data_IF_434582020635
#
_entry.id   IF_434582020635
#
_cell.length_a   1.000
_cell.length_b   1.000
_cell.length_c   1.000
_cell.angle_alpha   90.00
_cell.angle_beta   90.00
_cell.angle_gamma   90.00
#
_symmetry.space_group_name_H-M   'P 1'
#
loop_
_entity.id
_entity.type
_entity.pdbx_description
1 polymer ?
#
# COMPACT_ATOMS: atom_id res chain seq x y z
N UNK A 1 -83.54 -6.25 27.23
CA UNK A 1 -83.05 -7.70 26.91
C UNK A 1 -82.04 -7.78 27.04
N UNK A 2 -81.09 -8.36 27.91
CA UNK A 2 -80.06 -8.47 28.44
C UNK A 2 -79.14 -8.91 27.34
N UNK A 3 -77.70 -8.58 27.91
CA UNK A 3 -76.87 -9.78 27.73
C UNK A 3 -75.85 -9.68 26.66
N UNK A 4 -73.99 -9.81 26.85
CA UNK A 4 -73.18 -9.41 28.01
C UNK A 4 -72.36 -9.24 27.14
N UNK A 5 -71.30 -8.07 27.27
CA UNK A 5 -69.58 -8.05 26.84
C UNK A 5 -68.89 -9.15 27.82
N UNK A 6 -68.06 -10.12 27.11
CA UNK A 6 -66.89 -11.06 27.47
C UNK A 6 -65.77 -11.02 25.90
N UNK A 7 -65.23 -10.24 26.51
CA UNK A 7 -64.02 -10.43 27.46
C UNK A 7 -62.58 -11.13 26.82
N UNK A 8 -61.77 -10.42 26.29
CA UNK A 8 -60.98 -11.68 25.34
C UNK A 8 -59.61 -10.73 25.22
N UNK A 9 -58.49 -10.34 26.19
CA UNK A 9 -57.60 -9.65 25.94
C UNK A 9 -56.59 -10.70 25.64
N UNK A 10 -56.31 -10.33 24.24
CA UNK A 10 -55.36 -10.90 22.67
C UNK A 10 -54.25 -10.58 23.59
N UNK A 11 -53.34 -10.67 24.05
CA UNK A 11 -51.96 -10.10 24.16
C UNK A 11 -51.39 -10.53 23.21
N UNK A 12 -50.49 -9.69 22.76
CA UNK A 12 -49.52 -9.84 21.34
C UNK A 12 -48.12 -10.13 22.32
N UNK A 13 -48.19 -10.87 22.34
CA UNK A 13 -46.43 -11.49 22.88
C UNK A 13 -45.40 -11.08 21.81
N UNK A 14 -45.09 -10.13 21.71
CA UNK A 14 -43.47 -9.15 21.10
C UNK A 14 -43.07 -10.00 21.27
N UNK A 15 -42.55 -10.81 20.78
CA UNK A 15 -41.25 -11.48 21.10
C UNK A 15 -40.04 -10.20 21.08
N UNK A 16 -39.79 -10.04 21.72
CA UNK A 16 -38.38 -9.19 21.68
C UNK A 16 -37.05 -10.01 21.59
N UNK A 17 -36.85 -10.41 20.70
CA UNK A 17 -35.60 -11.05 20.12
C UNK A 17 -34.37 -10.18 20.79
N UNK A 18 -34.07 -10.04 22.13
CA UNK A 18 -32.49 -9.90 22.89
C UNK A 18 -31.89 -10.82 22.14
N UNK A 19 -31.61 -10.70 20.78
CA UNK A 19 -29.85 -10.75 20.84
C UNK A 19 -28.56 -9.88 21.60
N UNK A 20 -28.80 -10.61 22.82
CA UNK A 20 -28.18 -10.01 23.66
C UNK A 20 -26.78 -10.43 22.97
N UNK A 21 -26.43 -9.13 21.71
CA UNK A 21 -24.98 -9.21 20.86
C UNK A 21 -23.80 -8.65 22.09
N UNK A 22 -23.47 -9.60 22.64
CA UNK A 22 -21.44 -9.62 23.13
C UNK A 22 -20.70 -9.63 21.58
N UNK A 23 -20.83 -9.14 20.68
CA UNK A 23 -20.95 -8.42 19.89
C UNK A 23 -19.18 -8.27 19.09
N UNK A 24 -18.78 -9.58 19.26
CA UNK A 24 -16.96 -9.38 18.73
C UNK A 24 -17.43 -8.54 17.14
N UNK A 25 -16.38 -7.41 16.80
CA UNK A 25 -17.03 -6.46 15.84
C UNK A 25 -16.54 -7.29 14.47
N UNK A 26 -16.95 -7.31 13.35
CA UNK A 26 -16.81 -8.22 12.21
C UNK A 26 -15.43 -7.88 11.57
N UNK A 27 -14.78 -8.88 11.32
CA UNK A 27 -13.58 -8.66 11.00
C UNK A 27 -12.63 -9.72 9.92
N UNK A 28 -12.06 -9.19 9.50
CA UNK A 28 -11.16 -10.03 8.47
C UNK A 28 -9.80 -10.07 9.31
N UNK A 29 -8.44 -11.23 9.01
CA UNK A 29 -7.58 -10.71 9.48
C UNK A 29 -6.69 -11.85 8.39
N UNK A 30 -5.04 -11.90 8.56
CA UNK A 30 -4.01 -12.01 8.49
C UNK A 30 -2.94 -11.75 8.59
N UNK A 31 -2.19 -12.69 9.06
CA UNK A 31 -0.93 -12.45 9.74
C UNK A 31 -0.98 -11.01 10.49
N UNK A 32 -0.44 -10.19 10.87
CA UNK A 32 -0.48 -8.83 11.47
C UNK A 32 -1.37 -7.71 11.16
N UNK A 33 -1.79 -8.00 10.28
CA UNK A 33 -3.24 -6.87 9.66
C UNK A 33 -4.55 -7.25 9.42
N UNK A 34 -4.74 -6.89 10.65
CA UNK A 34 -6.34 -7.02 10.71
C UNK A 34 -7.61 -6.16 10.11
N UNK A 35 -8.42 -5.87 9.62
CA UNK A 35 -9.81 -5.05 9.18
C UNK A 35 -10.72 -5.52 9.77
N UNK A 36 -11.55 -4.37 10.49
CA UNK A 36 -12.48 -4.09 11.33
C UNK A 36 -13.53 -3.51 10.22
N UNK A 37 -14.42 -3.57 10.15
CA UNK A 37 -15.81 -3.20 9.67
C UNK A 37 -16.99 -3.58 9.78
N UNK A 38 -17.72 -2.30 9.79
CA UNK A 38 -19.39 -2.04 10.02
C UNK A 38 -20.04 -0.95 9.06
N UNK A 39 -21.13 -0.64 8.94
CA UNK A 39 -21.78 0.32 8.88
C UNK A 39 -22.33 0.07 7.13
N UNK A 40 -22.73 -0.88 6.43
CA UNK A 40 -22.76 -1.05 5.48
C UNK A 40 -21.34 -2.00 4.44
N UNK A 41 -20.62 -1.81 5.15
CA UNK A 41 -19.29 -2.61 4.59
C UNK A 41 -19.58 -3.99 4.73
N UNK A 42 -19.34 -5.03 3.20
CA UNK A 42 -19.49 -6.34 3.52
C UNK A 42 -18.55 -7.09 3.58
N UNK A 43 -18.11 -7.86 4.06
CA UNK A 43 -16.79 -8.81 4.24
C UNK A 43 -16.23 -9.24 3.11
N UNK A 44 -16.61 -9.63 1.85
CA UNK A 44 -16.35 -9.47 0.45
C UNK A 44 -14.59 -8.12 0.40
N UNK A 45 -15.90 -6.80 0.52
CA UNK A 45 -14.88 -5.29 0.46
C UNK A 45 -13.84 -5.69 1.41
N UNK A 46 -14.17 -5.84 2.99
CA UNK A 46 -13.26 -6.26 3.97
C UNK A 46 -11.76 -7.29 3.23
N UNK A 47 -12.26 -8.16 2.75
CA UNK A 47 -11.22 -8.94 2.38
C UNK A 47 -10.34 -8.90 1.18
N UNK A 48 -10.98 -7.77 0.29
CA UNK A 48 -10.37 -7.38 -0.52
C UNK A 48 -9.24 -6.34 -0.32
N UNK A 49 -9.74 -5.27 0.51
CA UNK A 49 -8.61 -4.25 1.35
C UNK A 49 -7.69 -5.24 1.86
N UNK A 50 -8.27 -6.24 2.55
CA UNK A 50 -7.02 -6.95 2.96
C UNK A 50 -6.11 -7.42 2.46
N UNK A 51 -6.23 -7.96 1.07
CA UNK A 51 -5.46 -8.69 0.16
C UNK A 51 -4.73 -7.74 -0.57
N UNK A 52 -4.92 -5.94 -0.86
CA UNK A 52 -3.97 -4.70 -1.47
C UNK A 52 -3.11 -4.61 -0.42
N UNK A 53 -3.61 -4.66 1.03
CA UNK A 53 -2.87 -3.43 2.13
C UNK A 53 -2.04 -4.37 2.25
N UNK A 54 -1.88 -5.74 2.28
CA UNK A 54 -1.03 -6.87 2.99
C UNK A 54 0.20 -7.04 2.27
N UNK A 55 0.57 -7.12 0.88
CA UNK A 55 1.47 -7.01 0.53
C UNK A 55 2.49 -5.66 0.39
N UNK A 56 1.36 -4.32 0.61
CA UNK A 56 2.22 -3.09 1.08
C UNK A 56 2.58 -2.64 2.05
N UNK A 57 2.15 -2.74 3.45
CA UNK A 57 2.54 -2.73 4.63
C UNK A 57 3.22 -3.85 5.25
N UNK A 58 3.52 -4.79 4.42
CA UNK A 58 5.00 -5.98 4.82
C UNK A 58 5.95 -5.37 5.18
N UNK A 59 6.14 -5.00 6.20
CA UNK A 59 7.57 -4.61 6.48
C UNK A 59 8.22 -6.14 7.06
N UNK A 60 9.22 -7.00 6.08
CA UNK A 60 9.88 -7.74 6.61
C UNK A 60 10.52 -7.28 7.80
N UNK A 61 10.95 -8.01 8.86
CA UNK A 61 11.50 -7.78 10.40
C UNK A 61 10.96 -6.98 11.35
N UNK A 62 9.40 -6.38 11.06
CA UNK A 62 8.90 -5.69 12.13
C UNK A 62 8.06 -6.81 12.51
N UNK A 63 8.15 -7.94 13.23
CA UNK A 63 6.99 -8.65 13.45
C UNK A 63 6.14 -8.34 15.07
N UNK A 64 6.20 -7.06 15.22
CA UNK A 64 5.85 -6.31 16.48
C UNK A 64 5.23 -5.17 16.31
N UNK A 65 4.42 -4.93 15.40
CA UNK A 65 3.12 -4.50 15.87
C UNK A 65 1.46 -4.62 15.20
N UNK A 66 0.85 -5.39 15.36
CA UNK A 66 -0.13 -5.90 14.72
C UNK A 66 -0.97 -4.23 14.16
N UNK A 67 -1.05 -4.05 13.04
CA UNK A 67 -1.32 -2.89 12.13
C UNK A 67 -3.17 -3.61 12.33
N UNK A 68 -4.12 -2.32 12.47
CA UNK A 68 -5.19 -2.27 12.47
C UNK A 68 -5.99 -1.10 11.82
N UNK A 69 -6.95 -1.48 10.98
CA UNK A 69 -7.67 -0.55 9.78
C UNK A 69 -8.92 -1.23 10.44
N UNK A 70 -9.90 0.11 10.45
CA UNK A 70 -11.29 0.12 10.83
C UNK A 70 -11.77 0.32 9.27
N UNK A 71 -13.19 -0.10 8.31
CA UNK A 71 -13.65 0.03 7.34
C UNK A 71 -15.31 0.58 8.31
N UNK A 72 -15.70 2.08 8.05
CA UNK A 72 -17.05 2.00 7.71
C UNK A 72 -18.03 2.99 6.83
N UNK A 73 -18.96 3.22 6.63
CA UNK A 73 -19.47 3.56 5.58
C UNK A 73 -20.57 4.80 5.62
N UNK A 74 -20.49 5.96 4.99
CA UNK A 74 -21.25 6.96 5.59
C UNK A 74 -21.86 7.53 4.61
N UNK A 75 -23.04 7.28 3.71
CA UNK A 75 -23.97 7.41 2.59
C UNK A 75 -23.09 6.63 1.68
N UNK A 76 -22.73 7.08 0.47
CA UNK A 76 -21.92 6.77 -0.66
C UNK A 76 -20.03 6.55 -0.30
N UNK A 77 -19.83 7.29 0.29
CA UNK A 77 -18.18 7.82 1.10
C UNK A 77 -17.97 6.85 1.96
N UNK A 78 -16.64 5.65 1.91
CA UNK A 78 -15.94 4.39 2.72
C UNK A 78 -15.21 5.46 3.36
N UNK A 79 -15.19 5.28 4.65
CA UNK A 79 -13.97 5.95 5.66
C UNK A 79 -12.71 4.77 5.96
N UNK A 80 -12.05 4.81 5.57
CA UNK A 80 -10.47 4.31 5.88
C UNK A 80 -10.16 4.40 7.12
N UNK A 81 -10.34 3.90 8.56
CA UNK A 81 -9.56 4.27 9.66
C UNK A 81 -8.30 3.58 10.26
N UNK A 82 -7.18 4.77 10.29
CA UNK A 82 -6.10 3.80 10.55
C UNK A 82 -5.78 4.65 11.65
N UNK A 83 -5.00 3.72 12.83
CA UNK A 83 -4.46 4.14 13.84
C UNK A 83 -2.71 5.12 13.43
N UNK A 84 -2.64 6.14 13.81
CA UNK A 84 -0.97 7.31 13.40
C UNK A 84 -0.60 7.67 15.71
N UNK A 85 0.04 7.21 15.53
CA UNK A 85 1.01 7.96 16.34
C UNK A 85 0.69 9.76 16.24
N UNK A 86 0.33 10.24 16.92
CA UNK A 86 -0.05 11.79 17.42
C UNK A 86 0.73 12.86 16.56
N UNK A 87 2.31 12.32 17.05
CA UNK A 87 3.01 13.24 16.40
C UNK A 87 3.73 13.16 15.01
N UNK A 88 2.92 12.28 14.30
CA UNK A 88 2.67 11.95 12.96
C UNK A 88 2.06 12.65 12.23
N UNK A 89 0.76 12.91 12.86
CA UNK A 89 -0.33 13.34 12.07
C UNK A 89 -0.15 14.77 11.24
N UNK A 90 0.92 15.59 11.53
CA UNK A 90 0.83 16.85 11.23
C UNK A 90 1.65 16.43 9.56
N UNK A 91 2.60 15.03 9.90
CA UNK A 91 3.24 14.67 8.53
C UNK A 91 2.28 14.57 7.05
N UNK A 92 1.19 13.66 7.76
CA UNK A 92 -0.03 13.24 6.31
C UNK A 92 -0.41 14.62 6.43
N UNK A 93 -0.18 14.74 4.55
CA UNK A 93 -1.07 15.81 4.56
C UNK A 93 -1.93 15.44 2.82
N UNK A 94 -2.73 16.27 2.75
CA UNK A 94 -3.50 16.05 1.27
C UNK A 94 -2.74 15.64 0.24
N UNK A 95 -1.95 15.90 -0.31
CA UNK A 95 -0.41 15.88 -1.48
C UNK A 95 0.29 14.61 -0.87
N UNK A 96 0.44 13.72 0.28
CA UNK A 96 1.07 12.86 0.92
C UNK A 96 -0.21 11.59 0.55
N UNK A 97 -1.06 11.79 0.49
CA UNK A 97 -1.83 10.87 1.00
C UNK A 97 -3.07 10.77 -0.36
N UNK A 98 -3.02 11.80 -1.56
CA UNK A 98 -4.42 11.71 -2.34
C UNK A 98 -4.02 10.47 -3.61
N UNK A 99 -2.76 10.26 -3.52
CA UNK A 99 -2.61 9.46 -4.45
C UNK A 99 -2.91 8.06 -3.76
N UNK A 100 -2.96 7.39 -2.36
CA UNK A 100 -3.34 6.47 -1.95
C UNK A 100 -4.71 6.26 -1.79
N UNK A 101 -5.30 7.54 -1.24
CA UNK A 101 -6.75 7.42 -1.32
C UNK A 101 -7.44 6.98 -2.56
N UNK A 102 -7.04 7.53 -3.75
CA UNK A 102 -7.65 7.64 -5.08
C UNK A 102 -6.94 5.61 -5.40
N UNK A 103 -6.01 5.24 -5.08
CA UNK A 103 -5.71 3.77 -5.35
C UNK A 103 -6.70 2.96 -4.89
N UNK A 104 -6.95 3.11 -3.49
CA UNK A 104 -7.68 2.65 -2.67
C UNK A 104 -9.20 2.52 -3.42
N UNK A 105 -9.68 4.39 -3.72
CA UNK A 105 -11.20 4.16 -4.36
C UNK A 105 -11.15 2.93 -5.87
N UNK A 106 -10.09 3.39 -6.49
CA UNK A 106 -10.11 2.58 -7.59
C UNK A 106 -10.43 1.17 -7.38
N UNK A 107 -9.28 0.61 -6.60
CA UNK A 107 -9.32 -0.78 -7.03
C UNK A 107 -9.61 -1.44 -5.97
N UNK A 108 -9.77 -1.14 -4.47
CA UNK A 108 -10.70 -1.66 -3.28
C UNK A 108 -12.22 -1.28 -3.81
N UNK A 109 -12.90 0.40 -3.98
CA UNK A 109 -13.66 0.40 -3.79
C UNK A 109 -14.81 0.55 -4.77
N UNK A 110 -14.27 0.37 -6.05
CA UNK A 110 -15.42 0.22 -7.40
C UNK A 110 -15.04 1.89 -7.49
N UNK A 111 -14.52 2.81 -7.29
CA UNK A 111 -14.65 4.14 -7.91
C UNK A 111 -15.42 4.70 -6.57
N UNK A 112 -15.85 4.14 -5.66
CA UNK A 112 -16.52 5.24 -4.36
C UNK A 112 -15.37 5.86 -4.05
N UNK A 113 -16.23 7.06 -3.40
CA UNK A 113 -15.78 8.26 -2.55
C UNK A 113 -14.30 7.73 -1.72
N UNK A 114 -13.38 7.67 -1.20
CA UNK A 114 -12.46 7.70 -0.13
C UNK A 114 -12.19 8.50 0.66
N UNK A 115 -12.46 8.53 2.09
CA UNK A 115 -11.94 9.20 3.33
C UNK A 115 -11.00 8.70 4.08
N UNK A 116 -10.17 8.89 4.47
CA UNK A 116 -8.54 8.50 5.11
C UNK A 116 -9.08 9.28 6.03
N UNK A 117 -8.99 8.57 7.55
CA UNK A 117 -9.47 8.63 9.17
C UNK A 117 -8.16 8.68 9.62
N UNK A 118 -7.65 9.42 10.21
CA UNK A 118 -6.36 8.95 10.89
C UNK A 118 -6.75 9.36 12.26
N UNK A 119 -6.61 8.15 13.22
CA UNK A 119 -7.07 8.00 14.19
C UNK A 119 -6.15 7.60 15.80
N UNK A 120 -6.44 7.82 17.16
CA UNK A 120 -5.75 7.30 17.95
C UNK A 120 -5.98 5.47 17.83
N UNK A 121 -4.95 5.28 18.89
CA UNK A 121 -4.88 3.68 19.46
C UNK A 121 -6.44 3.18 19.47
N UNK A 122 -7.24 4.04 20.46
CA UNK A 122 -8.82 3.93 20.31
C UNK A 122 -9.94 4.50 19.21
N UNK A 123 -9.74 4.00 18.01
CA UNK A 123 -10.20 4.58 16.63
C UNK A 123 -11.17 6.04 16.73
N UNK A 124 -10.73 6.66 17.91
CA UNK A 124 -10.78 8.09 17.87
C UNK A 124 -10.20 9.06 16.60
N UNK A 125 -11.26 9.74 16.29
CA UNK A 125 -10.74 11.08 15.01
C UNK A 125 -9.90 11.75 15.95
N UNK A 126 -8.90 11.70 14.76
CA UNK A 126 -8.06 12.93 15.30
C UNK A 126 -7.81 14.34 13.99
N UNK A 127 -7.46 13.12 12.84
CA UNK A 127 -7.95 14.11 11.39
C UNK A 127 -8.40 13.21 10.23
N UNK A 128 -9.60 13.94 9.46
CA UNK A 128 -10.00 13.23 8.69
C UNK A 128 -9.34 14.31 7.10
N UNK A 129 -8.76 13.48 6.30
CA UNK A 129 -8.53 13.79 4.94
C UNK A 129 -9.50 13.28 3.93
N UNK A 130 -10.29 14.40 3.29
CA UNK A 130 -11.57 13.53 2.52
C UNK A 130 -11.31 13.63 1.35
N UNK A 131 -12.19 12.51 0.69
CA UNK A 131 -11.85 12.50 -0.67
C UNK A 131 -12.50 13.84 -1.72
N UNK A 132 -11.12 14.49 -2.82
CA UNK A 132 -11.67 15.30 -3.47
C UNK A 132 -11.71 14.97 -4.76
N UNK A 133 -12.61 15.25 -5.49
CA UNK A 133 -12.63 15.03 -6.94
C UNK A 133 -11.23 15.69 -7.93
N UNK A 134 -10.76 16.75 -7.01
CA UNK A 134 -9.23 16.71 -7.42
C UNK A 134 -8.11 15.99 -7.14
N UNK A 135 -8.25 14.74 -6.86
CA UNK A 135 -7.82 13.66 -6.63
C UNK A 135 -7.55 12.81 -7.92
N UNK A 136 -8.65 12.95 -8.44
CA UNK A 136 -9.09 12.22 -9.66
C UNK A 136 -7.90 12.93 -10.84
N UNK A 137 -8.06 14.37 -10.62
CA UNK A 137 -7.56 15.25 -11.63
C UNK A 137 -5.98 15.74 -11.59
N UNK A 138 -5.21 15.22 -10.42
CA UNK A 138 -4.08 15.07 -10.05
C UNK A 138 -3.36 13.48 -9.65
N UNK A 139 -4.20 12.02 -9.28
CA UNK A 139 -3.43 11.31 -9.25
C UNK A 139 -4.20 11.10 -10.49
N UNK A 140 -3.45 10.25 -11.90
CA UNK A 140 -3.61 9.51 -12.86
C UNK A 140 -3.96 8.26 -12.51
N UNK A 141 -4.42 7.31 -13.23
CA UNK A 141 -4.40 5.77 -13.24
C UNK A 141 -3.41 5.47 -12.60
N UNK A 142 -3.85 4.20 -12.01
CA UNK A 142 -2.52 3.29 -12.12
C UNK A 142 -1.25 3.38 -12.92
N UNK A 143 -1.38 3.42 -14.25
CA UNK A 143 -0.84 3.78 -15.37
C UNK A 143 0.44 5.36 -14.86
N UNK A 144 -0.47 6.68 -14.42
CA UNK A 144 0.03 7.51 -14.15
C UNK A 144 0.90 7.84 -13.09
N UNK A 145 0.16 6.67 -11.74
CA UNK A 145 1.11 6.27 -10.86
C UNK A 145 2.41 5.99 -10.99
N UNK A 146 2.40 4.82 -12.12
CA UNK A 146 3.54 4.07 -12.51
C UNK A 146 4.55 4.96 -13.79
N UNK A 147 3.79 5.96 -13.98
CA UNK A 147 4.36 6.86 -14.74
C UNK A 147 5.32 7.93 -14.26
N UNK A 148 4.61 8.28 -12.90
CA UNK A 148 5.74 8.94 -11.91
C UNK A 148 7.33 8.23 -11.47
N UNK A 149 6.92 6.81 -11.43
CA UNK A 149 8.43 6.00 -11.49
C UNK A 149 9.08 5.65 -12.62
N UNK A 150 8.48 5.93 -13.87
CA UNK A 150 9.17 5.74 -15.17
C UNK A 150 8.49 4.69 -16.36
N UNK A 151 8.92 4.76 -17.42
CA UNK A 151 8.45 3.92 -18.33
C UNK A 151 8.46 2.72 -17.85
N UNK A 152 7.89 1.94 -18.10
CA UNK A 152 7.95 0.61 -17.10
C UNK A 152 8.75 -0.67 -18.44
N UNK A 153 9.39 -1.47 -18.07
CA UNK A 153 9.82 -2.78 -18.65
C UNK A 153 9.73 -3.64 -17.63
N UNK A 154 9.36 -4.84 -18.54
CA UNK A 154 9.62 -6.34 -17.78
C UNK A 154 9.78 -7.47 -17.92
N UNK A 155 10.55 -8.34 -17.45
CA UNK A 155 10.94 -9.19 -18.11
C UNK A 155 11.64 -10.80 -16.63
N UNK A 156 10.38 -11.69 -16.95
CA UNK A 156 10.52 -12.50 -16.12
C UNK A 156 10.15 -12.53 -14.59
N UNK A 157 11.04 -11.78 -13.36
CA UNK A 157 10.84 -11.68 -12.05
C UNK A 157 10.99 -10.35 -12.09
N UNK A 158 11.43 -9.80 -13.18
CA UNK A 158 12.08 -8.30 -12.54
C UNK A 158 11.14 -7.34 -13.61
N UNK A 159 10.61 -6.01 -12.84
CA UNK A 159 10.15 -5.14 -13.76
C UNK A 159 10.82 -3.33 -13.22
N UNK A 160 10.90 -2.96 -13.73
CA UNK A 160 12.44 -1.64 -14.41
C UNK A 160 11.44 -0.44 -14.29
N UNK A 161 11.37 0.64 -14.01
CA UNK A 161 10.95 1.91 -13.99
C UNK A 161 12.21 2.65 -14.79
N UNK A 162 11.95 2.94 -16.02
CA UNK A 162 13.21 4.28 -16.75
C UNK A 162 12.39 5.68 -16.67
N UNK A 163 13.19 6.58 -15.50
CA UNK A 163 12.69 7.92 -15.42
C UNK A 163 13.18 8.49 -16.69
N UNK A 164 12.32 9.82 -17.20
CA UNK A 164 12.64 10.68 -18.50
C UNK A 164 14.55 11.12 -18.28
N UNK A 165 15.59 11.54 -19.69
CA UNK A 165 16.66 11.45 -18.77
C UNK A 165 17.57 10.26 -18.87
N UNK A 166 16.83 8.98 -19.03
CA UNK A 166 17.85 7.78 -19.49
C UNK A 166 17.59 7.48 -20.70
N UNK A 167 18.51 6.43 -21.40
CA UNK A 167 18.45 5.93 -22.07
C UNK A 167 17.33 4.87 -21.86
N UNK A 168 15.92 4.81 -22.85
CA UNK A 168 15.28 3.51 -23.10
C UNK A 168 15.73 2.28 -23.05
N UNK A 169 16.62 2.56 -24.02
CA UNK A 169 17.57 1.31 -24.01
C UNK A 169 17.55 0.15 -22.88
N UNK A 170 17.97 1.07 -21.64
CA UNK A 170 18.38 0.24 -20.40
C UNK A 170 17.75 -0.59 -19.89
N UNK A 171 15.95 -0.14 -20.01
CA UNK A 171 14.83 -0.93 -19.35
C UNK A 171 14.83 -2.27 -19.58
N UNK A 172 14.69 -2.63 -20.78
CA UNK A 172 14.80 -4.30 -21.34
C UNK A 172 16.07 -4.79 -20.99
N UNK A 173 17.41 -3.91 -21.21
CA UNK A 173 18.48 -4.37 -20.59
C UNK A 173 18.42 -5.12 -19.03
N UNK A 174 18.25 -4.20 -18.01
CA UNK A 174 18.15 -3.88 -16.42
C UNK A 174 17.07 -4.83 -16.41
N UNK A 175 16.15 -5.43 -16.58
CA UNK A 175 14.79 -6.69 -16.81
C UNK A 175 15.40 -7.44 -16.68
N UNK A 176 16.33 -7.76 -17.83
CA UNK A 176 16.72 -8.82 -17.82
C UNK A 176 17.69 -9.27 -17.51
N UNK A 177 18.83 -8.61 -16.95
CA UNK A 177 19.93 -8.69 -16.17
C UNK A 177 19.41 -9.14 -14.82
N UNK A 178 17.92 -8.40 -14.16
CA UNK A 178 17.70 -8.75 -12.80
C UNK A 178 16.47 -10.07 -12.66
N UNK A 179 16.32 -10.36 -13.86
CA UNK A 179 16.24 -11.85 -14.03
C UNK A 179 16.17 -12.75 -13.14
N UNK A 180 15.62 -13.33 -12.21
CA UNK A 180 15.87 -14.51 -11.51
C UNK A 180 15.32 -15.57 -11.59
N UNK A 181 14.44 -15.57 -12.89
CA UNK A 181 13.30 -16.89 -12.88
C UNK A 181 13.87 -18.37 -13.03
N UNK A 182 15.37 -18.45 -13.34
CA UNK A 182 15.59 -19.23 -12.90
C UNK A 182 16.19 -19.85 -11.65
N UNK A 183 16.63 -18.77 -10.77
CA UNK A 183 16.28 -19.10 -9.58
C UNK A 183 15.26 -19.28 -8.73
N UNK A 184 15.13 -20.28 -7.76
CA UNK A 184 14.03 -20.90 -6.61
C UNK A 184 13.41 -19.80 -6.05
N UNK A 185 13.20 -18.11 -6.50
CA UNK A 185 12.83 -16.91 -5.92
C UNK A 185 11.87 -16.87 -6.89
N UNK A 186 10.30 -16.61 -5.87
CA UNK A 186 9.09 -16.30 -7.34
C UNK A 186 8.95 -15.03 -6.95
N UNK A 187 9.74 -13.77 -6.11
CA UNK A 187 9.18 -12.88 -5.51
C UNK A 187 9.65 -12.02 -6.94
N UNK A 188 8.97 -11.40 -7.14
CA UNK A 188 8.66 -9.83 -8.33
C UNK A 188 9.70 -8.77 -7.60
N UNK A 189 10.89 -8.36 -8.61
CA UNK A 189 11.50 -7.38 -7.46
C UNK A 189 11.43 -6.21 -8.92
N UNK A 190 11.37 -4.68 -8.29
CA UNK A 190 10.82 -4.04 -8.81
C UNK A 190 12.03 -2.66 -8.31
N UNK A 191 12.30 -2.41 -9.87
CA UNK A 191 13.74 -1.65 -9.91
C UNK A 191 13.28 -0.02 -10.51
N UNK A 192 13.92 1.21 -10.24
CA UNK A 192 13.63 2.51 -10.79
C UNK A 192 15.26 3.11 -11.29
N UNK A 193 15.21 3.83 -12.28
CA UNK A 193 16.54 3.59 -12.82
C UNK A 193 16.34 5.20 -13.33
N UNK A 194 17.42 6.22 -12.86
CA UNK A 194 17.41 7.97 -13.30
C UNK A 194 18.78 8.53 -13.36
N UNK A 195 18.76 9.43 -13.98
CA UNK A 195 20.20 10.01 -14.28
C UNK A 195 20.65 10.89 -13.12
N UNK A 196 21.78 10.76 -13.19
CA UNK A 196 22.44 11.46 -11.87
C UNK A 196 24.28 12.30 -12.58
N UNK A 197 23.91 13.68 -12.87
CA UNK A 197 24.69 13.75 -13.88
C UNK A 197 25.82 12.96 -14.87
N UNK A 198 26.62 12.86 -14.81
CA UNK A 198 27.54 11.89 -16.06
C UNK A 198 26.36 10.15 -15.72
N UNK A 199 26.54 9.97 -14.34
CA UNK A 199 26.25 8.43 -13.91
C UNK A 199 24.89 8.33 -14.00
N UNK A 200 24.89 7.01 -12.96
CA UNK A 200 23.26 6.58 -12.70
C UNK A 200 22.67 6.43 -11.55
N UNK A 201 21.66 6.61 -11.20
CA UNK A 201 20.89 5.70 -9.89
C UNK A 201 20.01 4.46 -9.72
N UNK A 202 19.97 3.41 -9.64
CA UNK A 202 19.25 2.21 -9.97
C UNK A 202 18.41 1.59 -8.43
N UNK A 203 17.80 2.37 -7.73
CA UNK A 203 17.23 2.54 -6.76
C UNK A 203 16.23 0.19 -7.48
N UNK A 204 16.28 -0.04 -5.84
CA UNK A 204 15.73 -1.70 -5.82
C UNK A 204 14.73 -1.03 -4.68
N UNK A 205 13.16 -1.68 -4.97
CA UNK A 205 12.10 -1.29 -3.86
C UNK A 205 12.20 -2.66 -3.06
N UNK A 206 12.77 -2.46 -1.75
CA UNK A 206 12.76 -3.27 -0.50
C UNK A 206 12.30 -3.46 0.82
N UNK A 207 12.57 -4.10 1.67
CA UNK A 207 12.51 -3.76 3.07
C UNK A 207 13.22 -3.08 3.79
N UNK A 208 13.10 -2.41 5.10
CA UNK A 208 14.44 -2.19 6.15
C UNK A 208 14.89 -3.77 6.71
N UNK A 209 14.42 -4.70 6.64
CA UNK A 209 14.79 -6.01 7.33
C UNK A 209 15.78 -6.56 6.18
N UNK A 210 14.76 -6.95 5.06
CA UNK A 210 15.78 -7.29 4.06
C UNK A 210 17.38 -5.95 3.40
N UNK A 211 17.10 -5.06 3.72
CA UNK A 211 18.06 -3.84 4.36
C UNK A 211 19.49 -4.20 5.00
N UNK A 212 18.83 -4.17 6.04
CA UNK A 212 19.69 -4.72 7.33
C UNK A 212 20.91 -6.20 7.63
N UNK A 213 19.86 -7.41 7.19
CA UNK A 213 20.07 -8.77 7.36
C UNK A 213 20.94 -9.00 6.03
N UNK A 214 21.33 -7.95 4.94
CA UNK A 214 22.22 -8.13 3.95
C UNK A 214 23.23 -7.72 3.92
N UNK A 215 24.93 -7.56 3.89
CA UNK A 215 25.76 -7.16 3.99
C UNK A 215 26.06 -6.02 2.81
N UNK A 216 26.51 -4.47 3.61
CA UNK A 216 26.68 -3.83 2.30
C UNK A 216 27.21 -3.82 1.68
N UNK A 217 28.38 -4.75 1.32
CA UNK A 217 29.39 -5.32 0.02
C UNK A 217 28.59 -5.87 -0.94
N UNK A 218 27.79 -6.72 -0.91
CA UNK A 218 26.87 -7.20 -1.64
C UNK A 218 26.22 -6.32 -2.26
N UNK A 219 25.66 -5.11 -1.98
CA UNK A 219 25.13 -3.81 -2.87
C UNK A 219 25.62 -3.26 -3.75
N UNK A 220 27.17 -2.75 -2.76
CA UNK A 220 28.05 -2.00 -3.61
C UNK A 220 28.83 -3.27 -4.68
N UNK A 221 28.50 -4.79 -4.71
CA UNK A 221 29.18 -5.14 -5.72
C UNK A 221 28.28 -4.96 -7.07
N UNK A 222 27.22 -5.16 -6.38
CA UNK A 222 25.97 -4.67 -7.48
C UNK A 222 26.00 -3.10 -8.11
N UNK A 223 26.07 -2.26 -7.56
CA UNK A 223 26.82 -0.88 -8.10
C UNK A 223 28.13 -1.29 -9.21
N UNK A 224 28.91 -2.08 -8.38
CA UNK A 224 30.05 -2.22 -9.20
C UNK A 224 30.25 -2.95 -10.44
N UNK A 225 29.21 -4.29 -10.80
CA UNK A 225 28.47 -4.76 -11.70
C UNK A 225 27.76 -4.48 -12.78
N UNK A 226 26.84 -3.85 -12.12
CA UNK A 226 25.83 -2.34 -13.23
C UNK A 226 26.79 -1.47 -13.76
N UNK A 227 27.85 -1.01 -13.33
CA UNK A 227 28.69 0.11 -14.00
C UNK A 227 29.18 -0.61 -14.73
N UNK A 228 30.04 -1.88 -14.80
CA UNK A 228 30.52 -2.72 -15.43
C UNK A 228 29.69 -3.13 -16.74
N UNK A 229 28.48 -3.91 -16.50
CA UNK A 229 28.00 -4.78 -17.44
C UNK A 229 26.80 -3.87 -18.17
N UNK A 230 26.22 -3.04 -17.66
CA UNK A 230 24.82 -2.55 -17.98
C UNK A 230 25.73 -0.85 -19.02
N UNK A 231 26.15 -0.18 -17.96
CA UNK A 231 26.62 1.45 -17.94
C UNK A 231 27.92 1.31 -18.71
N UNK A 232 27.93 1.12 -18.98
CA UNK A 232 29.70 0.84 -20.01
C UNK A 232 30.36 1.60 -18.97
N UNK A 233 30.84 1.13 -17.65
CA UNK A 233 32.36 1.90 -17.42
C UNK A 233 31.61 3.13 -16.17
N UNK A 234 30.07 3.71 -16.60
CA UNK A 234 29.57 5.20 -15.63
C UNK A 234 29.51 4.61 -14.77
N UNK A 235 29.64 5.70 -13.91
CA UNK A 235 29.60 6.08 -12.55
C UNK A 235 27.91 5.27 -11.82
N UNK A 236 27.77 4.53 -11.09
CA UNK A 236 26.46 3.85 -10.25
C UNK A 236 26.36 3.48 -9.30
N UNK A 237 24.89 4.26 -8.31
CA UNK A 237 24.83 4.61 -7.00
C UNK A 237 23.56 3.68 -7.64
N UNK A 238 24.02 2.06 -7.06
CA UNK A 238 23.07 1.66 -6.23
C UNK A 238 22.04 2.22 -4.89
N UNK A 239 20.75 1.82 -4.86
CA UNK A 239 20.22 2.18 -4.01
C UNK A 239 19.01 1.43 -3.07
N UNK A 240 18.50 1.18 -2.18
CA UNK A 240 17.46 0.46 -1.32
C UNK A 240 16.86 1.47 -0.78
N UNK A 241 15.37 1.42 -1.38
CA UNK A 241 14.14 2.11 -1.35
C UNK A 241 13.19 1.42 -0.86
N UNK A 242 11.92 2.45 -0.73
CA UNK A 242 10.97 1.69 -0.18
C UNK A 242 10.12 1.46 -1.57
N UNK A 243 8.92 1.09 -1.29
CA UNK A 243 7.83 0.55 -2.40
C UNK A 243 7.47 1.51 -3.32
N UNK A 244 7.56 2.98 -2.70
CA UNK A 244 7.69 4.24 -3.42
C UNK A 244 8.72 5.03 -3.99
N UNK A 245 9.79 3.47 -3.69
CA UNK A 245 11.18 4.55 -4.09
C UNK A 245 11.52 5.86 -3.82
N UNK A 246 11.13 5.73 -2.20
CA UNK A 246 12.07 6.43 -1.35
C UNK A 246 13.51 6.02 -1.14
N UNK A 247 14.53 6.95 -0.76
CA UNK A 247 15.45 6.13 -0.49
C UNK A 247 15.77 5.85 1.10
N UNK A 248 16.63 4.90 1.18
CA UNK A 248 16.88 4.00 2.87
C UNK A 248 18.41 4.04 2.90
N UNK A 249 19.13 3.32 1.76
CA UNK A 249 20.64 3.10 1.60
C UNK A 249 21.39 3.11 0.24
N UNK A 250 21.86 4.25 0.28
CA UNK A 250 23.33 4.14 -0.98
C UNK A 250 24.63 3.84 -0.94
N UNK A 251 24.70 3.04 -2.11
CA UNK A 251 25.85 2.41 -2.30
C UNK A 251 26.49 2.67 -3.92
N UNK A 252 27.58 3.64 -3.81
CA UNK A 252 28.15 3.76 -5.18
C UNK A 252 29.40 3.30 -5.43
N UNK A 253 29.38 3.08 -6.63
CA UNK A 253 30.26 2.51 -7.63
C UNK A 253 31.55 2.75 -7.27
N UNK A 254 32.85 1.89 -7.28
CA UNK A 254 34.06 2.60 -7.67
C UNK A 254 34.75 3.14 -8.80
N UNK A 255 35.68 4.00 -8.96
CA UNK A 255 35.97 4.79 -10.17
C UNK A 255 36.81 3.27 -11.11
N UNK A 256 36.59 3.00 -12.31
CA UNK A 256 36.93 1.92 -12.97
C UNK A 256 37.94 2.68 -14.08
#
# INVERSE_FOLDING_TARGET
MTLKLTGGLLAAVLICSIFACTGKQPNVKKEYLQVFYTDGITEPTAQKLLTFLYPLWRNEGDSTKDKTVQLTKTKDTVNFRMVIMPERISTVTEQSIGAFIQLLSDTVFEKAPVNVVLCDDHFRELKTIRYSAGFRQGAGSETDIRATFGTLYHFGTAEVFVKPGVDQSYGPQLAKYFDDSEGKGQVQASFQVLRNGAGYVVKMATTADFASKNPDSMFRNMANMLSKDVFAGADVTFVLADTMFNDMKEFKSEPQ
#
